data_IF_082149071110
#
_entry.id   IF_082149071110
#
_cell.length_a   1.000
_cell.length_b   1.000
_cell.length_c   1.000
_cell.angle_alpha   90.00
_cell.angle_beta   90.00
_cell.angle_gamma   90.00
#
_symmetry.space_group_name_H-M   'P 1'
#
loop_
_entity.id
_entity.type
_entity.pdbx_description
1 polymer ?
#
# COMPACT_ATOMS: atom_id res chain seq x y z
N UNK A 1 1.85 7.46 15.49
CA UNK A 1 2.92 7.50 14.14
C UNK A 1 2.73 6.34 13.38
N UNK A 2 2.34 6.72 12.26
CA UNK A 2 2.32 4.96 10.89
C UNK A 2 3.78 4.43 10.80
N UNK A 3 5.22 5.30 11.22
CA UNK A 3 6.34 4.51 11.26
C UNK A 3 6.32 3.29 12.55
N UNK A 4 6.06 4.19 13.08
CA UNK A 4 6.17 3.10 14.80
C UNK A 4 5.02 1.95 14.02
N UNK A 5 4.33 1.80 13.44
CA UNK A 5 3.42 0.48 13.32
C UNK A 5 4.04 -0.46 12.32
N UNK A 6 5.10 -0.03 11.90
CA UNK A 6 5.58 -1.04 10.81
C UNK A 6 6.22 -2.28 11.52
N UNK A 7 5.76 -3.41 10.89
CA UNK A 7 6.22 -4.58 10.70
C UNK A 7 6.63 -5.35 10.05
N UNK A 8 7.58 -6.23 10.71
CA UNK A 8 8.79 -7.03 9.94
C UNK A 8 8.26 -8.07 9.16
N UNK A 9 8.20 -8.20 7.66
CA UNK A 9 8.17 -9.46 6.63
C UNK A 9 9.12 -9.97 6.14
N UNK A 10 9.92 -11.13 6.27
CA UNK A 10 11.07 -11.13 6.03
C UNK A 10 12.12 -9.99 5.92
N UNK A 11 12.95 -9.69 4.88
CA UNK A 11 13.74 -8.56 4.80
C UNK A 11 13.17 -7.62 4.80
N UNK A 12 12.00 -7.36 4.97
CA UNK A 12 10.64 -5.92 4.43
C UNK A 12 10.89 -5.53 5.65
N UNK A 13 10.79 -4.20 5.76
CA UNK A 13 10.11 -3.09 6.66
C UNK A 13 8.26 -2.84 6.38
N UNK A 14 7.42 -2.86 6.54
CA UNK A 14 5.78 -3.00 6.06
C UNK A 14 4.96 -1.97 7.00
N UNK A 15 4.65 -1.16 6.67
CA UNK A 15 3.49 -0.28 6.87
C UNK A 15 2.36 -0.69 5.79
N UNK A 16 1.58 -1.32 6.74
CA UNK A 16 -0.17 -1.25 6.07
C UNK A 16 -1.18 -0.51 6.85
N UNK A 17 -1.68 0.40 6.86
CA UNK A 17 -2.90 0.96 7.33
C UNK A 17 -3.89 1.27 6.54
N UNK A 18 -5.10 1.48 7.44
CA UNK A 18 -6.41 2.37 6.65
C UNK A 18 -6.80 4.35 7.68
N UNK A 19 -6.75 5.12 6.80
CA UNK A 19 -6.32 6.55 7.41
C UNK A 19 -7.72 6.55 7.54
N UNK A 20 -8.96 5.65 7.25
CA UNK A 20 -10.16 6.21 7.31
C UNK A 20 -10.73 7.13 5.93
N UNK A 21 -11.73 7.89 6.27
CA UNK A 21 -12.21 8.82 5.76
C UNK A 21 -11.27 9.69 5.12
N UNK A 22 -10.72 9.75 3.73
CA UNK A 22 -10.01 10.74 2.73
C UNK A 22 -10.00 11.55 2.17
N UNK A 23 -9.93 12.76 1.85
CA UNK A 23 -10.68 13.82 0.97
C UNK A 23 -10.08 13.66 -0.08
N UNK A 24 -8.98 13.33 -0.68
CA UNK A 24 -8.95 12.53 -2.19
C UNK A 24 -7.58 11.14 -1.86
N UNK A 25 -7.34 10.18 -3.31
CA UNK A 25 -6.57 9.49 -3.36
C UNK A 25 -5.17 10.45 -3.16
N UNK A 26 -5.16 11.42 -3.62
CA UNK A 26 -3.70 12.31 -3.41
C UNK A 26 -3.24 12.41 -2.38
N UNK A 27 -4.13 12.58 -1.37
CA UNK A 27 -3.99 13.09 0.15
C UNK A 27 -3.90 11.89 0.83
N UNK A 28 -3.66 10.20 0.42
CA UNK A 28 -3.32 9.22 1.05
C UNK A 28 -2.35 8.50 0.25
N UNK A 29 -1.97 9.29 -0.61
CA UNK A 29 -0.88 8.98 -1.39
C UNK A 29 0.18 10.10 -0.92
N UNK A 30 -0.27 10.90 -0.62
CA UNK A 30 1.21 12.03 0.02
C UNK A 30 1.77 11.39 1.44
N UNK A 31 0.36 10.82 1.99
CA UNK A 31 0.89 10.21 3.43
C UNK A 31 1.41 9.09 3.21
N UNK A 32 1.77 8.04 2.10
CA UNK A 32 2.19 7.03 1.92
C UNK A 32 3.52 7.14 1.18
N UNK A 33 3.48 8.46 0.58
CA UNK A 33 5.18 9.04 0.19
C UNK A 33 5.91 9.64 1.15
N UNK A 34 5.66 10.35 2.03
CA UNK A 34 5.81 10.57 3.62
C UNK A 34 6.34 9.57 4.50
N UNK A 35 5.65 8.34 4.50
CA UNK A 35 6.08 7.29 5.29
C UNK A 35 6.98 6.25 4.51
N UNK A 36 7.09 6.46 3.70
CA UNK A 36 8.33 5.90 2.66
C UNK A 36 9.39 6.57 2.60
N UNK A 37 9.32 8.26 2.71
CA UNK A 37 10.65 8.81 2.62
C UNK A 37 11.38 8.35 4.12
N UNK A 38 10.20 8.62 5.28
CA UNK A 38 10.58 7.97 6.75
C UNK A 38 11.68 7.15 6.94
N UNK A 39 11.25 6.51 6.21
CA UNK A 39 11.83 5.12 6.23
C UNK A 39 12.96 4.88 5.33
N UNK A 40 13.63 5.61 4.77
CA UNK A 40 14.70 5.48 3.67
C UNK A 40 15.33 4.84 3.17
N UNK A 41 16.48 4.13 3.16
CA UNK A 41 17.26 3.40 2.23
C UNK A 41 16.49 2.08 2.75
N UNK A 42 15.96 1.47 3.86
CA UNK A 42 15.65 0.64 4.36
C UNK A 42 14.75 -0.59 3.19
N UNK A 43 14.76 -1.58 2.66
CA UNK A 43 13.91 -2.08 2.07
C UNK A 43 12.60 -2.32 3.06
N UNK A 44 11.41 -1.36 1.98
CA UNK A 44 10.15 -1.72 2.97
C UNK A 44 9.24 -1.08 1.94
N UNK A 45 7.94 -1.72 2.34
CA UNK A 45 6.60 -1.09 1.60
C UNK A 45 5.78 -0.56 2.64
N UNK A 46 5.13 0.10 1.79
CA UNK A 46 3.89 1.06 2.38
C UNK A 46 2.36 0.80 1.79
N UNK A 47 1.93 0.50 2.38
CA UNK A 47 0.70 0.23 1.73
C UNK A 47 -0.86 0.93 2.60
N UNK A 48 -1.15 2.34 2.39
CA UNK A 48 -2.07 2.92 3.11
C UNK A 48 -3.70 2.67 2.04
N UNK A 49 -4.42 2.75 2.79
CA UNK A 49 -6.02 2.54 2.02
C UNK A 49 -6.49 3.54 2.70
N UNK A 50 -7.85 4.07 2.54
CA UNK A 50 -8.73 5.05 2.76
C UNK A 50 -10.15 5.17 2.04
N UNK A 51 -11.22 5.82 2.14
CA UNK A 51 -12.23 5.96 1.39
C UNK A 51 -12.24 7.51 1.36
N UNK A 52 -12.68 7.50 -0.30
CA UNK A 52 -13.02 8.83 -0.88
C UNK A 52 -14.24 8.68 -1.72
N UNK A 53 -15.24 9.69 -1.38
CA UNK A 53 -16.54 9.70 -1.98
C UNK A 53 -17.21 7.99 -1.95
N UNK A 54 -16.95 7.79 -0.82
CA UNK A 54 -17.77 6.22 -0.41
C UNK A 54 -17.27 5.31 -1.28
N UNK A 55 -15.81 5.34 -2.25
CA UNK A 55 -15.37 4.14 -2.83
C UNK A 55 -13.66 3.93 -1.98
N UNK A 56 -13.69 2.96 -2.04
CA UNK A 56 -11.77 2.84 -1.60
C UNK A 56 -11.02 2.36 -2.44
N UNK A 57 -9.57 3.10 -1.74
CA UNK A 57 -8.55 3.71 -2.39
C UNK A 57 -7.53 2.95 -1.76
N UNK A 58 -6.35 2.19 -2.50
CA UNK A 58 -5.25 1.96 -1.53
C UNK A 58 -3.85 2.32 -2.18
N UNK A 59 -3.16 2.73 -1.56
CA UNK A 59 -1.82 3.57 -2.36
C UNK A 59 -0.67 2.17 -1.62
N UNK A 60 0.43 1.69 -2.22
CA UNK A 60 1.10 0.83 -2.86
C UNK A 60 2.18 1.85 -2.67
N UNK A 61 3.63 2.12 -2.02
CA UNK A 61 4.49 2.70 -2.26
C UNK A 61 6.02 1.77 -1.98
N UNK A 62 6.79 1.61 -2.62
CA UNK A 62 8.04 0.62 -2.49
C UNK A 62 9.48 1.94 -2.04
N UNK A 63 10.14 1.42 -1.46
CA UNK A 63 11.93 1.78 -1.75
C UNK A 63 12.56 0.94 -2.53
N UNK A 64 13.60 1.66 -3.12
CA UNK A 64 14.83 0.95 -3.96
C UNK A 64 14.84 0.02 -3.40
N UNK A 65 15.57 -0.38 -2.32
CA UNK A 65 15.95 -1.51 -1.80
C UNK A 65 14.88 -2.90 -1.62
N UNK A 66 13.59 -2.31 -1.60
CA UNK A 66 12.13 -3.28 -1.55
C UNK A 66 12.49 -3.88 -3.54
N UNK A 67 12.22 -2.71 -3.87
CA UNK A 67 12.54 -3.10 -5.50
C UNK A 67 13.69 -3.98 -5.69
N UNK A 68 14.53 -3.93 -5.63
CA UNK A 68 16.04 -4.36 -5.92
C UNK A 68 15.59 -6.22 -5.46
N UNK A 69 14.89 -6.31 -4.44
CA UNK A 69 14.72 -7.65 -3.72
C UNK A 69 12.93 -7.84 -4.48
N UNK A 70 12.73 -7.51 -6.18
CA UNK A 70 11.75 -7.96 -6.81
C UNK A 70 10.15 -7.42 -6.36
N UNK A 71 10.01 -6.72 -5.16
CA UNK A 71 9.30 -6.07 -4.72
C UNK A 71 8.67 -4.72 -5.19
N UNK A 72 7.30 -4.75 -6.52
CA UNK A 72 6.70 -4.35 -7.15
C UNK A 72 5.49 -3.61 -6.69
N UNK A 73 5.41 -2.06 -6.62
CA UNK A 73 4.12 -1.42 -5.86
C UNK A 73 2.87 -2.13 -6.98
N UNK A 74 3.15 -1.57 -8.19
CA UNK A 74 2.24 -2.16 -9.56
C UNK A 74 1.14 -3.96 -9.16
N UNK A 75 1.79 -4.62 -9.29
CA UNK A 75 1.43 -6.67 -8.64
C UNK A 75 0.37 -6.00 -7.74
N UNK A 76 1.06 -5.65 -6.48
CA UNK A 76 0.26 -5.45 -4.96
C UNK A 76 -0.61 -4.67 -4.93
N UNK A 77 -0.58 -3.50 -5.47
CA UNK A 77 -1.80 -2.59 -5.97
C UNK A 77 -3.28 -2.96 -6.61
N UNK A 78 -2.59 -4.13 -7.55
CA UNK A 78 -3.54 -4.87 -8.62
C UNK A 78 -4.31 -5.67 -7.94
N UNK A 79 -3.66 -6.80 -7.02
CA UNK A 79 -4.31 -7.60 -6.04
C UNK A 79 -5.37 -6.63 -4.79
N UNK A 80 -4.83 -6.13 -4.68
CA UNK A 80 -5.65 -4.57 -3.34
C UNK A 80 -6.80 -4.19 -4.44
N UNK A 81 -6.91 -4.04 -5.20
CA UNK A 81 -7.86 -3.47 -6.18
C UNK A 81 -8.71 -4.37 -6.54
N UNK A 82 -8.40 -6.27 -6.43
CA UNK A 82 -9.20 -7.06 -7.30
C UNK A 82 -9.78 -6.89 -5.88
N UNK A 83 -9.41 -7.44 -4.72
CA UNK A 83 -10.25 -7.50 -3.44
C UNK A 83 -11.27 -6.90 -2.94
N UNK A 84 -11.04 -5.37 -3.62
CA UNK A 84 -12.20 -4.23 -3.53
C UNK A 84 -12.91 -4.34 -4.71
N UNK A 85 -12.75 -5.35 -5.73
CA UNK A 85 -14.03 -5.78 -6.15
C UNK A 85 -13.98 -4.47 -7.69
N UNK A 86 -12.91 -3.55 -8.26
CA UNK A 86 -12.32 -2.68 -9.00
C UNK A 86 -10.95 -3.04 -9.44
N UNK A 87 -10.15 -2.16 -10.15
CA UNK A 87 -9.25 -1.73 -10.81
C UNK A 87 -7.40 -1.21 -9.94
N UNK A 88 -6.75 -1.77 -10.91
CA UNK A 88 -5.44 -0.66 -10.35
C UNK A 88 -4.40 -0.91 -11.11
N UNK A 89 -3.33 -0.02 -10.84
CA UNK A 89 -1.79 0.17 -11.82
C UNK A 89 -1.06 1.49 -11.60
N UNK A 90 0.02 1.33 -11.95
CA UNK A 90 0.83 2.09 -11.80
C UNK A 90 2.36 2.10 -11.90
N UNK A 91 2.68 2.48 -11.33
CA UNK A 91 4.56 1.99 -11.99
C UNK A 91 5.52 1.35 -10.70
N UNK A 92 6.40 0.75 -11.01
CA UNK A 92 7.37 -0.45 -9.55
C UNK A 92 7.01 0.42 -8.11
N UNK A 93 7.73 1.71 -8.36
CA UNK A 93 7.82 2.39 -7.38
C UNK A 93 6.74 3.33 -6.60
N UNK A 94 5.38 3.12 -7.23
CA UNK A 94 4.01 3.94 -6.81
C UNK A 94 3.02 3.39 -7.54
N UNK A 95 2.30 2.88 -6.93
CA UNK A 95 0.91 2.26 -7.92
C UNK A 95 -0.35 2.51 -6.78
N UNK A 96 -1.43 2.93 -7.34
CA UNK A 96 -2.87 2.79 -6.65
C UNK A 96 -3.72 1.52 -7.39
N UNK A 97 -4.53 1.14 -6.16
CA UNK A 97 -5.77 0.30 -6.00
C UNK A 97 -7.08 0.96 -5.85
N UNK A 98 -8.01 0.62 -6.33
CA UNK A 98 -9.66 0.71 -6.22
C UNK A 98 -10.37 0.20 -6.63
N UNK A 99 -11.70 0.68 -5.99
CA UNK A 99 -12.86 -0.43 -5.76
C UNK A 99 -14.34 0.38 -5.96
N UNK A 100 -15.22 -0.75 -5.63
CA UNK A 100 -16.42 -0.31 -5.19
C UNK A 100 -16.97 -0.76 -3.65
N UNK A 101 -15.78 -1.78 -3.00
CA UNK A 101 -16.05 -2.43 -1.97
C UNK A 101 -15.46 -2.12 -0.65
N UNK A 102 -15.91 -0.50 0.25
CA UNK A 102 -15.28 0.08 1.29
C UNK A 102 -15.14 -1.24 1.99
N UNK A 103 -16.22 -2.20 2.21
CA UNK A 103 -15.97 -3.01 3.64
C UNK A 103 -14.73 -3.90 3.64
N UNK A 104 -14.13 -4.28 2.15
CA UNK A 104 -13.13 -4.88 1.81
C UNK A 104 -11.86 -4.22 2.02
N UNK A 105 -12.28 -3.08 2.81
CA UNK A 105 -10.82 -2.42 2.78
C UNK A 105 -9.51 -3.02 3.24
N UNK A 106 -9.76 -3.33 4.83
CA UNK A 106 -8.91 -3.86 6.02
C UNK A 106 -8.25 -5.82 5.00
N UNK A 107 -9.30 -5.84 4.52
CA UNK A 107 -8.54 -7.59 3.99
C UNK A 107 -7.63 -6.99 2.49
N UNK A 108 -8.31 -5.87 1.44
CA UNK A 108 -7.23 -5.62 0.65
C UNK A 108 -6.07 -5.52 1.15
N UNK A 109 -5.92 -4.60 2.42
CA UNK A 109 -4.29 -4.01 3.09
C UNK A 109 -3.49 -5.58 3.15
N UNK A 110 -4.64 -6.59 4.19
CA UNK A 110 -3.78 -7.86 3.99
C UNK A 110 -3.42 -8.29 3.19
N UNK A 111 -4.18 -8.26 1.48
CA UNK A 111 -3.55 -9.19 0.83
C UNK A 111 -2.59 -8.93 0.07
N UNK A 112 -2.32 -7.17 0.36
CA UNK A 112 -0.66 -6.56 0.10
C UNK A 112 0.48 -7.21 0.46
N UNK A 113 0.19 -7.18 2.34
CA UNK A 113 0.91 -7.91 2.76
C UNK A 113 1.15 -9.32 2.29
N UNK A 114 0.45 -10.02 2.49
CA UNK A 114 0.33 -11.50 2.00
C UNK A 114 1.38 -11.78 1.06
N UNK A 115 0.96 -10.81 -0.07
CA UNK A 115 1.60 -11.18 -1.35
C UNK A 115 3.18 -10.29 -1.63
N UNK A 116 3.87 -10.10 -0.09
CA UNK A 116 5.06 -10.37 -0.07
C UNK A 116 5.97 -11.35 -0.12
N UNK A 117 7.09 -11.91 -0.37
CA UNK A 117 8.38 -12.60 -0.35
C UNK A 117 8.46 -12.89 1.06
N UNK A 118 7.95 -14.35 1.56
CA UNK A 118 7.91 -15.12 2.96
C UNK A 118 9.70 -15.68 2.62
N UNK A 119 10.89 -15.46 4.03
CA UNK A 119 12.03 -16.55 3.45
C UNK A 119 11.53 -18.12 4.14
#
# INVERSE_FOLDING_TARGET
DLVAGARRVGALSVVAADLGRAGSADDVRAVALKVRERLGSDAAVVALGGEVDDRPVVIVATTEAARSLGVKAGPLAKAAATTLGGGGGGRDDLAQGGGSDVSALARALDDVVAGLPRP
#
